data_IF_351118681838
#
_entry.id   IF_351118681838
#
_cell.length_a   1.000
_cell.length_b   1.000
_cell.length_c   1.000
_cell.angle_alpha   90.00
_cell.angle_beta   90.00
_cell.angle_gamma   90.00
#
_symmetry.space_group_name_H-M   'P 1'
#
loop_
_entity.id
_entity.type
_entity.pdbx_description
1 polymer ?
#
# COMPACT_ATOMS: atom_id res chain seq x y z
N UNK A 1 -13.88 24.36 -0.65
CA UNK A 1 -14.88 23.29 -0.37
C UNK A 1 -15.20 21.66 -0.82
N UNK A 2 -15.48 21.71 -2.30
CA UNK A 2 -15.46 20.42 -2.47
C UNK A 2 -15.02 19.69 -2.63
N UNK A 3 -13.24 19.83 -3.24
CA UNK A 3 -12.15 18.74 -3.20
C UNK A 3 -12.00 18.81 -1.49
N UNK A 4 -11.92 19.05 -0.81
CA UNK A 4 -12.30 18.70 0.65
C UNK A 4 -13.04 17.71 0.86
N UNK A 5 -14.43 17.69 0.69
CA UNK A 5 -15.21 16.51 1.01
C UNK A 5 -15.03 15.25 0.10
N UNK A 6 -14.58 15.39 -1.38
CA UNK A 6 -14.05 14.63 -2.25
C UNK A 6 -13.27 13.92 -2.07
N UNK A 7 -11.74 14.32 -1.55
CA UNK A 7 -10.79 13.84 -0.87
C UNK A 7 -11.06 13.02 0.67
N UNK A 8 -11.77 13.60 1.51
CA UNK A 8 -11.88 13.28 2.65
C UNK A 8 -12.85 11.64 1.97
N UNK A 9 -13.83 11.51 1.37
CA UNK A 9 -14.69 10.71 0.82
C UNK A 9 -13.74 9.60 0.11
N UNK A 10 -12.95 9.83 -0.66
CA UNK A 10 -12.12 8.85 -1.39
C UNK A 10 -10.78 8.07 -0.29
N UNK A 11 -10.05 8.91 0.53
CA UNK A 11 -9.51 7.94 1.69
C UNK A 11 -10.41 7.70 2.82
N UNK A 12 -11.60 7.75 2.64
CA UNK A 12 -12.14 7.04 3.78
C UNK A 12 -13.11 5.58 3.37
N UNK A 13 -13.31 5.81 1.87
CA UNK A 13 -13.74 4.62 1.23
C UNK A 13 -12.45 3.58 0.70
N UNK A 14 -11.64 4.08 0.72
CA UNK A 14 -10.21 3.48 0.53
C UNK A 14 -10.01 2.76 2.08
N UNK A 15 -9.67 3.26 2.97
CA UNK A 15 -9.59 2.80 4.24
C UNK A 15 -10.64 1.73 4.18
N UNK A 16 -11.73 2.03 4.37
CA UNK A 16 -12.55 0.97 4.72
C UNK A 16 -12.62 -0.29 4.01
N UNK A 17 -12.14 -0.20 2.38
CA UNK A 17 -11.67 -1.49 1.69
C UNK A 17 -10.71 -2.23 2.20
N UNK A 18 -9.33 -1.49 2.93
CA UNK A 18 -8.41 -1.75 3.47
C UNK A 18 -8.42 -2.92 4.51
N UNK A 19 -9.44 -2.00 5.70
CA UNK A 19 -9.81 -2.89 6.79
C UNK A 19 -10.49 -4.06 6.56
N UNK A 20 -11.21 -4.04 5.88
CA UNK A 20 -11.84 -5.28 5.06
C UNK A 20 -11.39 -6.56 4.30
N UNK A 21 -10.06 -6.22 3.52
CA UNK A 21 -9.00 -6.91 3.13
C UNK A 21 -8.34 -7.45 4.34
N UNK A 22 -8.04 -6.47 5.29
CA UNK A 22 -7.01 -7.08 6.18
C UNK A 22 -7.69 -8.00 7.41
N UNK A 23 -9.23 -7.84 7.46
CA UNK A 23 -10.12 -8.45 7.94
C UNK A 23 -9.83 -10.00 8.09
N UNK A 24 -10.17 -10.29 6.54
CA UNK A 24 -10.25 -11.55 5.77
C UNK A 24 -9.00 -12.51 5.73
N UNK A 25 -7.43 -11.03 5.59
CA UNK A 25 -6.43 -12.04 5.93
C UNK A 25 -5.80 -11.69 7.18
N UNK A 26 -6.49 -12.12 8.37
CA UNK A 26 -6.50 -12.48 9.51
C UNK A 26 -6.14 -11.25 9.99
N UNK A 27 -5.20 -9.80 9.87
CA UNK A 27 -4.46 -8.75 10.69
C UNK A 27 -5.57 -7.77 10.58
N UNK A 28 -6.41 -7.86 11.36
CA UNK A 28 -7.92 -6.99 11.43
C UNK A 28 -7.15 -5.36 11.79
N UNK A 29 -6.52 -5.67 13.21
CA UNK A 29 -5.71 -4.81 14.29
C UNK A 29 -5.20 -3.80 13.24
N UNK A 30 -4.58 -4.26 12.73
CA UNK A 30 -3.29 -3.80 11.32
C UNK A 30 -4.03 -2.74 11.01
N UNK A 31 -5.51 -3.36 9.83
CA UNK A 31 -5.84 -3.05 8.93
C UNK A 31 -6.88 -1.67 9.97
N UNK A 32 -7.53 -2.22 10.71
CA UNK A 32 -7.86 -0.47 12.01
C UNK A 32 -6.87 0.61 11.73
N UNK A 33 -5.76 0.47 12.28
CA UNK A 33 -4.39 0.99 11.97
C UNK A 33 -4.07 1.90 10.90
N UNK A 34 -4.59 1.60 10.00
CA UNK A 34 -3.85 1.54 8.52
C UNK A 34 -4.12 3.24 7.83
N UNK A 35 -3.48 3.81 7.54
CA UNK A 35 -3.49 5.05 7.13
C UNK A 35 -3.83 6.06 7.91
N UNK A 36 -4.16 6.17 9.15
CA UNK A 36 -4.64 6.71 10.22
C UNK A 36 -3.92 8.78 10.08
N UNK A 37 -2.85 8.69 9.69
CA UNK A 37 -1.75 9.72 9.47
C UNK A 37 -2.63 10.42 8.26
N UNK A 38 -3.42 10.16 7.03
CA UNK A 38 -3.95 10.72 6.24
C UNK A 38 -4.68 11.53 6.42
N UNK A 39 -5.53 11.29 8.07
CA UNK A 39 -6.57 12.16 8.51
C UNK A 39 -5.60 13.64 9.17
N UNK A 40 -4.28 13.41 9.31
CA UNK A 40 -3.41 14.48 10.01
C UNK A 40 -3.36 15.45 8.90
N UNK A 41 -3.07 17.07 9.67
CA UNK A 41 -3.04 18.32 8.59
C UNK A 41 -1.96 18.40 8.00
N UNK A 42 -1.20 17.90 8.00
CA UNK A 42 -0.12 17.64 7.10
C UNK A 42 -0.10 16.78 6.11
N UNK A 43 -0.72 15.51 6.15
CA UNK A 43 -1.56 14.87 4.85
C UNK A 43 -2.59 15.20 4.37
N UNK A 44 -3.59 15.64 4.99
CA UNK A 44 -4.89 15.88 4.62
C UNK A 44 -5.16 17.18 3.75
N UNK A 45 -4.30 18.30 4.37
CA UNK A 45 -4.55 19.88 3.79
C UNK A 45 -3.86 19.48 2.18
N UNK A 46 -2.57 19.46 2.05
CA UNK A 46 -1.89 18.65 0.75
C UNK A 46 -2.63 18.17 -0.08
N UNK A 47 -3.36 16.72 -0.02
CA UNK A 47 -4.51 15.99 -0.25
C UNK A 47 -5.42 16.52 -1.16
N UNK A 48 -6.16 17.04 -0.30
CA UNK A 48 -7.11 17.47 -0.86
C UNK A 48 -6.88 19.15 -1.89
N UNK A 49 -5.93 19.69 -1.28
CA UNK A 49 -5.53 20.66 -2.48
C UNK A 49 -5.11 20.37 -3.67
N UNK A 50 -4.21 19.25 -3.70
CA UNK A 50 -3.72 18.49 -5.35
C UNK A 50 -5.11 17.43 -5.24
N UNK A 51 -6.19 17.07 -4.57
CA UNK A 51 -6.91 15.97 -5.73
C UNK A 51 -7.21 16.47 -6.91
N UNK A 52 -7.32 15.58 -7.38
CA UNK A 52 -7.46 15.21 -9.02
C UNK A 52 -8.46 14.01 -9.34
N UNK A 53 -9.11 12.82 -8.12
CA UNK A 53 -10.16 12.17 -8.07
C UNK A 53 -9.51 10.97 -8.88
N UNK A 54 -8.59 10.71 -10.05
CA UNK A 54 -8.34 9.54 -10.78
C UNK A 54 -6.47 9.02 -10.37
N UNK A 55 -6.31 10.11 -9.87
CA UNK A 55 -4.73 10.13 -9.46
C UNK A 55 -4.14 9.88 -7.76
N UNK A 56 -3.44 9.23 -7.50
CA UNK A 56 -3.19 9.85 -6.36
C UNK A 56 -2.73 11.65 -6.11
N UNK A 57 -2.89 12.26 -5.22
CA UNK A 57 -2.58 13.47 -4.69
C UNK A 57 -0.97 13.72 -4.88
N UNK A 58 -0.17 13.27 -4.11
CA UNK A 58 1.04 13.01 -4.31
C UNK A 58 1.97 13.11 -5.08
N UNK A 59 1.49 12.90 -6.72
CA UNK A 59 2.04 12.77 -7.86
C UNK A 59 1.91 14.41 -7.77
N UNK A 60 0.60 15.35 -8.00
CA UNK A 60 0.25 16.23 -8.25
C UNK A 60 1.30 17.01 -7.55
N UNK A 61 1.81 16.88 -6.55
CA UNK A 61 2.84 17.26 -5.63
C UNK A 61 4.03 17.22 -5.58
N UNK A 62 4.96 16.18 -6.47
CA UNK A 62 5.81 16.14 -6.87
C UNK A 62 5.94 16.64 -8.03
N UNK A 63 5.33 16.73 -9.22
CA UNK A 63 4.98 17.08 -10.55
C UNK A 63 5.49 18.87 -10.08
N UNK A 64 4.73 19.43 -8.85
CA UNK A 64 5.29 21.10 -8.30
C UNK A 64 6.16 21.22 -7.93
N UNK A 65 7.27 20.54 -7.08
CA UNK A 65 7.80 20.88 -6.02
C UNK A 65 9.41 20.07 -6.29
N UNK A 66 8.94 18.80 -7.12
CA UNK A 66 9.97 17.81 -7.55
C UNK A 66 10.10 16.54 -6.10
N UNK A 67 8.87 16.47 -5.09
CA UNK A 67 8.62 15.78 -4.01
C UNK A 67 7.51 15.96 -3.44
N UNK A 68 7.16 15.00 -2.72
CA UNK A 68 6.01 15.11 -2.15
C UNK A 68 6.33 15.40 -0.70
N UNK A 69 6.35 16.63 0.12
CA UNK A 69 6.09 15.93 1.88
C UNK A 69 5.25 15.85 2.40
N UNK A 70 4.00 15.60 1.67
CA UNK A 70 2.79 14.83 2.36
C UNK A 70 3.07 13.18 2.47
N UNK A 71 3.92 12.60 1.32
CA UNK A 71 4.33 11.38 0.86
C UNK A 71 5.43 11.21 1.95
N UNK A 72 6.16 11.78 1.97
CA UNK A 72 7.26 11.77 3.06
C UNK A 72 6.77 11.50 4.76
N UNK A 73 5.78 12.50 4.97
CA UNK A 73 5.72 12.51 6.38
C UNK A 73 4.48 11.29 6.25
N UNK A 74 3.72 11.01 5.08
CA UNK A 74 3.37 8.92 5.33
C UNK A 74 3.90 8.26 5.04
N UNK A 75 4.95 7.99 4.53
CA UNK A 75 5.40 6.57 4.38
C UNK A 75 6.41 6.45 5.53
N UNK A 76 6.72 7.32 6.43
CA UNK A 76 7.98 7.45 7.57
C UNK A 76 6.80 7.45 8.60
N UNK A 77 5.20 7.03 8.65
CA UNK A 77 4.33 6.78 9.65
C UNK A 77 3.63 5.28 9.26
N UNK A 78 3.78 5.18 8.04
CA UNK A 78 3.14 3.79 7.96
C UNK A 78 3.75 2.33 7.19
N UNK A 79 3.96 1.46 8.11
CA UNK A 79 5.08 0.47 7.81
C UNK A 79 4.51 -0.57 6.83
N UNK A 80 3.39 0.09 6.15
CA UNK A 80 3.34 -1.62 5.02
C UNK A 80 3.63 -0.62 3.59
N UNK A 81 4.02 0.10 3.71
CA UNK A 81 5.45 1.48 2.49
C UNK A 81 6.35 0.88 2.34
N UNK A 82 6.66 -0.08 1.44
CA UNK A 82 8.46 -0.63 1.05
C UNK A 82 9.35 0.42 1.83
N UNK A 83 9.05 1.79 1.14
CA UNK A 83 10.70 2.85 1.77
C UNK A 83 10.76 2.93 3.28
N UNK A 84 9.25 2.42 4.30
CA UNK A 84 9.72 2.62 5.48
C UNK A 84 11.12 2.13 5.54
N UNK A 85 11.32 0.72 4.98
CA UNK A 85 12.64 -0.64 5.18
C UNK A 85 13.50 -0.20 4.50
N UNK A 86 14.44 0.87 4.70
CA UNK A 86 15.96 1.31 4.41
C UNK A 86 16.25 1.88 5.79
N UNK A 87 17.70 0.84 5.40
CA UNK A 87 18.52 1.12 6.78
C UNK A 87 20.05 1.10 6.53
N UNK A 88 20.79 2.17 7.53
CA UNK A 88 22.37 1.72 7.12
C UNK A 88 23.14 0.42 7.33
N UNK A 89 23.60 0.06 6.67
CA UNK A 89 24.16 -0.77 6.83
C UNK A 89 25.94 -0.51 6.74
N UNK A 90 26.42 -0.85 8.12
CA UNK A 90 27.75 -0.19 8.51
C UNK A 90 29.18 -0.93 7.48
N UNK A 91 29.11 -2.33 6.94
CA UNK A 91 29.62 -2.78 6.38
C UNK A 91 29.86 -2.13 5.25
N UNK A 92 28.76 -2.32 4.19
CA UNK A 92 28.80 -1.93 3.14
C UNK A 92 28.79 0.15 2.49
N UNK A 93 28.42 0.62 4.03
CA UNK A 93 28.40 1.87 4.24
C UNK A 93 27.27 2.44 2.95
N UNK A 94 26.22 1.78 2.78
CA UNK A 94 25.31 2.35 2.05
C UNK A 94 23.95 2.56 3.27
N UNK A 95 22.83 3.02 2.53
CA UNK A 95 21.38 2.63 2.61
C UNK A 95 21.22 1.48 1.78
N UNK A 96 20.91 0.38 2.81
CA UNK A 96 20.11 -0.77 2.25
C UNK A 96 18.58 -1.25 2.69
N UNK A 97 17.80 -2.17 1.71
CA UNK A 97 16.40 -2.06 1.48
C UNK A 97 16.61 -3.21 2.24
N UNK A 98 15.43 -3.35 3.60
CA UNK A 98 15.66 -4.55 4.52
C UNK A 98 13.73 -5.38 3.94
N UNK A 99 14.34 -6.57 4.40
CA UNK A 99 12.76 -7.47 4.08
C UNK A 99 11.84 -6.74 5.15
N UNK A 100 10.60 -6.54 4.85
CA UNK A 100 9.50 -6.47 5.14
C UNK A 100 9.14 -7.49 6.27
N UNK A 101 8.59 -7.62 6.88
CA UNK A 101 8.47 -8.85 7.97
C UNK A 101 6.76 -9.06 6.76
N UNK A 102 6.09 -10.10 7.03
CA UNK A 102 5.07 -10.65 6.12
C UNK A 102 3.34 -9.63 6.63
N UNK A 103 3.37 -9.78 7.67
CA UNK A 103 1.94 -9.15 8.17
C UNK A 103 2.30 -7.79 7.60
N UNK A 104 3.37 -6.90 7.34
CA UNK A 104 3.18 -5.66 6.53
C UNK A 104 3.48 -5.64 4.80
N UNK A 105 3.50 -6.76 4.56
CA UNK A 105 3.59 -7.13 3.02
C UNK A 105 2.39 -7.81 2.74
N UNK A 106 1.40 -8.41 3.83
CA UNK A 106 -0.04 -8.69 3.48
C UNK A 106 -0.65 -7.47 3.68
N UNK A 107 -0.67 -6.07 4.51
CA UNK A 107 -1.16 -5.09 4.48
C UNK A 107 -0.70 -4.04 2.93
N UNK A 108 0.29 -3.94 2.67
CA UNK A 108 0.78 -3.62 1.27
C UNK A 108 0.04 -3.72 0.34
N UNK A 109 -0.25 -5.47 0.40
CA UNK A 109 -1.17 -6.12 -0.95
C UNK A 109 -2.57 -5.62 -0.90
N UNK A 110 -2.73 -5.96 0.95
CA UNK A 110 -4.26 -5.27 1.02
C UNK A 110 -4.77 -3.96 0.56
N UNK A 111 -3.76 -2.97 0.70
CA UNK A 111 -3.57 -1.67 0.64
C UNK A 111 -3.65 -1.38 -1.45
N UNK A 112 -2.62 -2.13 -2.20
CA UNK A 112 -3.00 -1.80 -3.25
C UNK A 112 -3.85 -2.42 -4.25
N UNK A 113 -4.55 -3.54 -3.67
CA UNK A 113 -5.84 -4.08 -4.18
C UNK A 113 -7.03 -3.37 -3.46
N UNK A 114 -7.13 -2.67 -2.74
CA UNK A 114 -8.16 -1.39 -2.34
C UNK A 114 -8.15 -0.12 -3.35
N UNK A 115 -6.11 0.11 -3.41
CA UNK A 115 -6.48 1.39 -4.56
C UNK A 115 -6.82 1.22 -5.97
N UNK A 116 -6.16 0.22 -6.18
CA UNK A 116 -7.30 -0.37 -7.46
C UNK A 116 -8.59 -0.56 -7.62
N UNK A 117 -9.47 -1.12 -6.89
CA UNK A 117 -10.66 -0.79 -6.98
C UNK A 117 -11.59 0.43 -6.84
N UNK A 118 -10.22 1.30 -5.88
CA UNK A 118 -10.82 3.11 -5.90
C UNK A 118 -11.16 3.88 -7.22
N UNK A 119 -9.36 3.05 -7.27
CA UNK A 119 -9.31 4.10 -8.99
C UNK A 119 -10.08 3.62 -10.62
N UNK A 120 -9.88 2.23 -10.44
CA UNK A 120 -10.82 1.65 -11.64
C UNK A 120 -12.20 1.74 -11.04
N UNK A 121 -12.86 1.84 -10.31
CA UNK A 121 -14.32 1.28 -9.95
C UNK A 121 -14.84 0.23 -10.63
N UNK A 122 -15.97 0.64 -11.43
CA UNK A 122 -16.65 -0.90 -11.92
C UNK A 122 -15.58 -1.45 -12.99
N UNK A 123 -15.13 -0.75 -13.44
CA UNK A 123 -13.96 -1.37 -14.57
C UNK A 123 -12.86 -2.43 -13.71
N UNK A 124 -12.84 -2.54 -12.55
CA UNK A 124 -11.98 -3.14 -11.52
C UNK A 124 -11.81 -4.50 -12.29
N UNK A 125 -10.32 -5.36 -12.32
CA UNK A 125 -10.40 -6.44 -12.18
C UNK A 125 -9.36 -7.36 -11.27
N UNK A 126 -9.35 -8.30 -11.34
CA UNK A 126 -8.29 -8.78 -9.79
C UNK A 126 -6.64 -8.45 -10.59
N UNK A 127 -6.20 -8.75 -11.99
CA UNK A 127 -5.45 -8.09 -12.42
C UNK A 127 -4.69 -6.91 -12.45
N UNK A 128 -5.33 -6.26 -12.28
CA UNK A 128 -5.24 -4.83 -12.04
C UNK A 128 -3.84 -4.28 -11.65
N UNK A 129 -3.91 -4.89 -10.26
CA UNK A 129 -2.72 -4.59 -9.08
C UNK A 129 -1.25 -5.20 -9.45
N UNK A 130 -1.65 -6.26 -10.51
CA UNK A 130 -0.19 -7.30 -10.30
C UNK A 130 0.54 -6.12 -12.15
N UNK A 131 -0.77 -5.89 -12.61
CA UNK A 131 -0.21 -4.86 -14.00
C UNK A 131 -0.04 -3.49 -13.98
N UNK A 132 -0.36 -3.12 -12.76
CA UNK A 132 0.46 -2.22 -12.27
C UNK A 132 1.56 -2.16 -11.87
N UNK A 133 1.86 -3.60 -11.02
CA UNK A 133 2.77 -3.70 -10.41
C UNK A 133 3.91 -4.01 -11.48
N UNK A 134 3.79 -5.14 -12.10
CA UNK A 134 4.27 -5.28 -13.48
C UNK A 134 4.96 -3.73 -13.89
N UNK A 135 4.36 -2.93 -14.31
CA UNK A 135 4.83 -1.32 -14.90
C UNK A 135 5.36 -0.92 -14.20
N UNK A 136 5.74 -0.88 -12.69
CA UNK A 136 6.70 -0.08 -11.51
C UNK A 136 7.80 -1.09 -11.32
N UNK A 137 8.13 -2.54 -11.51
CA UNK A 137 9.04 -3.39 -11.17
C UNK A 137 9.90 -2.98 -12.13
N UNK A 138 11.19 -3.02 -11.08
CA UNK A 138 12.77 -2.60 -11.11
C UNK A 138 12.98 -1.42 -11.07
N UNK A 139 11.89 -0.60 -10.95
CA UNK A 139 12.26 0.64 -10.73
C UNK A 139 11.94 0.92 -9.14
N UNK A 140 11.60 0.44 -8.24
CA UNK A 140 11.29 0.54 -7.10
C UNK A 140 12.16 -0.15 -6.40
N UNK A 141 13.34 0.52 -5.42
CA UNK A 141 14.19 0.08 -4.14
C UNK A 141 13.12 -0.28 -3.24
N UNK A 142 13.14 -1.68 -3.31
CA UNK A 142 12.21 -2.77 -2.64
C UNK A 142 13.09 -3.67 -2.20
N UNK A 143 13.39 -4.61 -0.94
CA UNK A 143 13.83 -5.84 -0.67
C UNK A 143 13.42 -7.31 -1.19
N UNK A 144 14.42 -7.96 -2.31
CA UNK A 144 14.14 -8.80 -3.47
C UNK A 144 13.17 -10.31 -2.81
N UNK A 145 13.17 -10.32 -1.52
CA UNK A 145 12.32 -11.00 -0.77
C UNK A 145 10.93 -10.52 -0.80
N UNK A 146 11.04 -9.22 -0.38
CA UNK A 146 9.78 -8.38 -0.33
C UNK A 146 8.98 -8.35 -1.88
N UNK A 147 9.75 -8.21 -2.95
CA UNK A 147 9.79 -7.67 -4.46
C UNK A 147 8.71 -9.43 -4.75
N UNK A 148 9.69 -10.29 -4.17
CA UNK A 148 8.92 -11.45 -5.07
C UNK A 148 7.73 -12.02 -4.12
N UNK A 149 7.86 -11.85 -3.20
CA UNK A 149 6.35 -11.88 -1.72
C UNK A 149 5.40 -11.68 -2.64
N UNK A 150 5.31 -10.38 -2.78
CA UNK A 150 4.47 -9.37 -3.20
C UNK A 150 3.52 -9.61 -5.33
N UNK A 151 4.55 -10.33 -5.99
CA UNK A 151 4.03 -10.67 -6.87
C UNK A 151 3.58 -12.17 -6.85
N UNK A 152 3.90 -12.51 -5.79
CA UNK A 152 3.26 -13.72 -6.15
C UNK A 152 2.06 -14.15 -5.19
N UNK A 153 1.60 -13.23 -4.19
CA UNK A 153 0.59 -12.34 -3.86
C UNK A 153 -0.61 -11.66 -4.99
N UNK A 154 -0.18 -11.23 -6.11
CA UNK A 154 -0.52 -10.32 -7.23
C UNK A 154 -0.80 -11.13 -7.84
N UNK A 155 0.40 -12.13 -8.63
CA UNK A 155 -0.38 -13.22 -9.34
C UNK A 155 -1.26 -14.46 -8.60
N UNK A 156 -1.45 -14.78 -7.64
CA UNK A 156 -2.13 -15.55 -7.53
C UNK A 156 -3.61 -15.11 -7.21
N UNK A 157 -3.94 -13.25 -6.75
CA UNK A 157 -5.06 -12.69 -6.79
C UNK A 157 -5.81 -12.74 -8.16
N UNK A 158 -5.01 -12.75 -9.48
CA UNK A 158 -5.19 -12.23 -10.36
C UNK A 158 -5.41 -13.73 -11.36
N UNK A 159 -4.69 -15.34 -10.51
CA UNK A 159 -4.83 -16.21 -11.21
C UNK A 159 -6.85 -16.54 -10.36
N UNK A 160 -6.94 -17.08 -8.95
CA UNK A 160 -7.79 -17.21 -8.39
C UNK A 160 -9.15 -16.92 -8.15
N UNK A 161 -8.57 -14.91 -7.82
CA UNK A 161 -9.08 -14.37 -7.35
C UNK A 161 -9.55 -13.73 -5.97
N UNK A 162 -9.87 -12.82 -5.43
CA UNK A 162 -9.48 -12.40 -4.04
C UNK A 162 -10.42 -13.13 -2.94
N UNK A 163 -11.78 -13.45 -3.31
CA UNK A 163 -12.23 -14.38 -2.25
C UNK A 163 -11.15 -15.81 -1.85
N UNK A 164 -10.96 -16.86 -2.65
CA UNK A 164 -9.84 -17.30 -2.73
C UNK A 164 -8.87 -17.60 -1.97
N UNK A 165 -7.93 -16.26 -2.46
CA UNK A 165 -6.75 -15.76 -1.69
C UNK A 165 -6.41 -15.10 -0.61
N UNK A 166 -7.76 -14.50 -0.03
CA UNK A 166 -7.64 -14.17 1.15
C UNK A 166 -8.22 -15.05 2.48
N UNK A 167 -9.05 -15.92 1.85
CA UNK A 167 -9.41 -17.05 2.78
C UNK A 167 -8.40 -18.27 3.39
N UNK A 168 -7.33 -18.43 2.11
CA UNK A 168 -6.32 -19.58 1.78
C UNK A 168 -4.73 -18.48 2.53
N UNK A 169 -4.52 -17.70 2.18
CA UNK A 169 -3.58 -16.61 3.30
C UNK A 169 -2.98 -17.76 4.21
N UNK A 170 -1.89 -18.10 4.75
CA UNK A 170 -1.23 -18.50 5.77
C UNK A 170 -1.44 -17.32 6.73
N UNK A 171 -2.14 -17.72 7.70
CA UNK A 171 -2.20 -16.75 8.78
C UNK A 171 -0.54 -16.62 9.77
N UNK A 172 -0.37 -15.35 9.91
CA UNK A 172 1.03 -15.11 10.50
C UNK A 172 1.45 -16.02 11.62
N UNK A 173 -0.14 -16.42 12.00
CA UNK A 173 0.36 -18.08 13.41
C UNK A 173 1.04 -18.96 12.21
N UNK A 174 0.60 -19.22 11.27
CA UNK A 174 1.08 -20.66 10.98
C UNK A 174 2.48 -20.98 10.19
N UNK A 175 2.80 -19.50 9.79
CA UNK A 175 4.28 -19.42 9.38
C UNK A 175 5.50 -19.13 10.54
N UNK A 176 4.76 -18.83 12.20
CA UNK A 176 5.94 -18.86 12.78
C UNK A 176 5.94 -20.15 13.56
N UNK A 177 5.79 -21.26 12.83
CA UNK A 177 6.12 -22.56 13.58
C UNK A 177 7.43 -23.41 12.72
N UNK A 178 7.38 -22.74 11.89
CA UNK A 178 8.99 -23.72 10.94
C UNK A 178 10.42 -22.31 10.79
N UNK A 179 10.93 -22.43 12.25
CA UNK A 179 12.13 -22.06 12.38
C UNK A 179 12.93 -23.25 13.71
#
# INVERSE_FOLDING_TARGET
MLHFIKHFRTITRHRHKVIAHCAKAGILWQGLRHDLSKYSPTEFIPGAKYYQGNRSPNEKERELYGYSKAWMHHKGRNRHHYEYWNDYNPKTKQIENVEMPLNYVIEMFCDRVAASKIYNGSNYKDRDSLDYFGRVKGKHRMHENTEKLLEELLTMLSEKGEDCLLYTSPSPRDISGSR
#
